data_IF_636984972353
#
_entry.id   IF_636984972353
#
_cell.length_a   1.000
_cell.length_b   1.000
_cell.length_c   1.000
_cell.angle_alpha   90.00
_cell.angle_beta   90.00
_cell.angle_gamma   90.00
#
_symmetry.space_group_name_H-M   'P 1'
#
loop_
_entity.id
_entity.type
_entity.pdbx_description
1 polymer ?
#
# COMPACT_ATOMS: atom_id res chain seq x y z
N UNK A 1 2.56 -6.83 8.78
CA UNK A 1 3.78 -5.71 8.17
C UNK A 1 2.68 -5.60 6.94
N UNK A 2 3.44 -4.35 5.90
CA UNK A 2 2.61 -4.18 5.10
C UNK A 2 3.71 -4.02 3.82
N UNK A 3 3.04 -4.52 2.24
CA UNK A 3 4.08 -4.30 1.20
C UNK A 3 2.92 -3.66 0.14
N UNK A 4 3.77 -2.36 -0.18
CA UNK A 4 3.76 -1.35 -1.06
C UNK A 4 3.92 -2.06 -2.51
N UNK A 5 2.62 -2.96 -3.18
CA UNK A 5 2.85 -3.34 -4.70
C UNK A 5 3.00 -2.45 -5.64
N UNK A 6 3.50 -2.79 -6.59
CA UNK A 6 3.46 -2.04 -7.95
C UNK A 6 2.33 -2.28 -9.29
N UNK A 7 1.37 -2.77 -9.16
CA UNK A 7 0.64 -3.50 -10.13
C UNK A 7 -0.04 -2.41 -11.02
N UNK A 8 -0.43 -2.94 -12.22
CA UNK A 8 -0.62 -2.11 -13.89
C UNK A 8 -1.91 -1.62 -13.67
N UNK A 9 -2.88 -1.82 -12.89
CA UNK A 9 -4.22 -1.11 -13.34
C UNK A 9 -4.98 -1.11 -12.10
N UNK A 10 -5.38 0.07 -11.97
CA UNK A 10 -6.19 1.01 -10.67
C UNK A 10 -5.26 1.26 -9.33
N UNK A 11 -4.48 1.08 -9.35
CA UNK A 11 -3.39 1.39 -8.46
C UNK A 11 -2.37 0.23 -7.87
N UNK A 12 -1.71 0.87 -7.33
CA UNK A 12 -0.97 0.01 -6.08
C UNK A 12 -1.19 -0.26 -4.78
N UNK A 13 -1.88 -1.49 -4.58
CA UNK A 13 -2.44 -1.96 -3.46
C UNK A 13 -1.31 -2.24 -2.32
N UNK A 14 -1.82 -1.91 -1.07
CA UNK A 14 -1.04 -1.93 0.11
C UNK A 14 -1.64 -3.56 0.20
N UNK A 15 -0.64 -4.41 0.32
CA UNK A 15 -0.59 -5.71 0.92
C UNK A 15 -0.28 -5.75 2.27
N UNK A 16 -1.17 -6.43 2.93
CA UNK A 16 -1.44 -6.68 4.72
C UNK A 16 -1.01 -7.96 5.05
N UNK A 17 0.19 -8.32 5.83
CA UNK A 17 0.40 -9.92 5.90
C UNK A 17 0.94 -9.63 7.25
N UNK A 18 0.62 -11.06 7.91
CA UNK A 18 1.27 -11.11 9.18
C UNK A 18 3.16 -11.02 9.56
N UNK A 19 3.37 -10.88 10.55
CA UNK A 19 4.67 -10.55 10.84
C UNK A 19 5.70 -11.74 9.86
N UNK A 20 6.17 -11.88 9.37
CA UNK A 20 7.36 -12.37 8.23
C UNK A 20 6.44 -13.91 7.47
N UNK A 21 5.46 -13.12 7.48
CA UNK A 21 4.59 -14.32 5.91
C UNK A 21 4.80 -13.93 4.82
N UNK A 22 5.51 -12.79 4.47
CA UNK A 22 6.04 -12.45 3.39
C UNK A 22 7.69 -12.22 3.79
N UNK A 23 8.19 -12.52 3.07
CA UNK A 23 9.84 -12.05 2.81
C UNK A 23 10.07 -11.16 2.02
N UNK A 24 10.85 -9.92 2.62
CA UNK A 24 11.57 -9.00 2.40
C UNK A 24 12.84 -8.93 1.66
N UNK A 25 12.66 -9.43 0.45
CA UNK A 25 14.17 -8.76 -0.37
C UNK A 25 15.60 -7.75 0.09
N UNK A 26 16.58 -7.87 -0.72
CA UNK A 26 17.65 -6.86 -0.43
C UNK A 26 17.59 -5.65 -1.10
N UNK A 27 16.54 -5.63 -1.91
CA UNK A 27 15.82 -3.77 -2.44
C UNK A 27 14.78 -3.53 -1.74
N UNK A 28 14.51 -4.54 -1.30
CA UNK A 28 12.86 -3.40 -0.38
C UNK A 28 13.71 -2.45 0.41
N UNK A 29 12.64 -1.19 0.42
CA UNK A 29 12.89 0.06 1.04
C UNK A 29 11.77 0.23 2.17
N UNK A 30 12.32 0.08 3.49
CA UNK A 30 11.21 0.29 4.87
C UNK A 30 10.73 1.77 4.55
N UNK A 31 9.74 2.24 4.11
CA UNK A 31 8.94 3.46 4.11
C UNK A 31 8.72 3.91 5.20
N UNK A 32 8.44 2.91 6.27
CA UNK A 32 7.90 3.83 7.65
C UNK A 32 7.29 2.23 8.70
N UNK A 33 6.76 2.95 9.80
CA UNK A 33 6.15 1.89 10.51
C UNK A 33 4.96 2.66 10.46
N UNK A 34 3.39 1.78 10.65
CA UNK A 34 2.19 2.37 10.80
C UNK A 34 1.49 1.51 12.30
N UNK A 35 2.00 2.26 13.12
CA UNK A 35 1.48 1.69 14.53
C UNK A 35 2.50 0.40 15.17
N UNK A 36 2.39 -0.89 14.38
CA UNK A 36 3.55 -1.68 15.24
C UNK A 36 4.19 -2.61 13.66
N UNK A 37 3.09 -2.18 12.82
CA UNK A 37 3.37 -2.78 11.05
C UNK A 37 4.69 -2.20 10.80
N UNK A 38 5.82 -2.79 10.05
CA UNK A 38 6.38 -1.85 9.18
C UNK A 38 5.65 -2.02 7.82
N UNK A 39 6.43 -0.86 6.89
CA UNK A 39 5.33 -0.69 5.82
C UNK A 39 6.85 -0.46 4.11
N UNK A 40 6.63 -1.61 3.54
CA UNK A 40 7.82 -1.91 2.56
C UNK A 40 7.39 -0.90 1.47
N UNK A 41 8.27 -1.43 0.40
CA UNK A 41 8.13 -0.96 -1.30
C UNK A 41 9.50 -1.55 -1.90
N UNK A 42 9.20 -2.21 -3.02
CA UNK A 42 10.33 -2.17 -4.05
C UNK A 42 11.48 -1.40 -4.73
N UNK A 43 12.69 -1.17 -4.02
CA UNK A 43 13.15 -0.16 -4.42
C UNK A 43 13.17 1.03 -5.69
N UNK A 44 12.56 0.22 -6.75
CA UNK A 44 12.68 0.62 -8.22
C UNK A 44 11.18 1.43 -8.08
N UNK A 45 10.40 0.75 -7.22
CA UNK A 45 8.81 1.81 -7.42
C UNK A 45 9.36 3.02 -6.11
N UNK A 46 9.53 2.55 -5.26
CA UNK A 46 10.48 3.92 -4.35
C UNK A 46 11.26 5.04 -4.98
N UNK A 47 11.95 4.63 -5.51
CA UNK A 47 13.08 5.58 -6.36
C UNK A 47 11.77 6.62 -7.31
N UNK A 48 11.12 6.41 -8.05
CA UNK A 48 9.64 6.95 -8.69
C UNK A 48 8.96 7.86 -7.33
N UNK A 49 8.23 6.70 -6.43
CA UNK A 49 7.64 7.45 -5.80
C UNK A 49 8.36 8.09 -4.15
N UNK A 50 8.97 8.46 -3.92
CA UNK A 50 9.59 8.87 -2.66
C UNK A 50 9.19 10.22 -2.63
N UNK A 51 8.59 11.23 -3.81
CA UNK A 51 8.40 12.66 -3.59
C UNK A 51 6.64 12.07 -3.45
N UNK A 52 6.00 11.17 -3.36
CA UNK A 52 4.62 11.04 -3.68
C UNK A 52 4.17 11.27 -2.11
N UNK A 53 3.43 11.74 -1.68
CA UNK A 53 2.65 11.84 -0.57
C UNK A 53 1.65 10.88 -0.78
N UNK A 54 1.87 9.06 0.12
CA UNK A 54 1.20 8.08 -0.33
C UNK A 54 0.32 7.94 1.43
N UNK A 55 -0.93 7.95 1.38
CA UNK A 55 -1.75 7.60 2.58
C UNK A 55 -2.29 6.24 2.51
N UNK A 56 -1.87 5.43 3.78
CA UNK A 56 -2.98 4.01 3.66
C UNK A 56 -4.34 4.30 4.37
N UNK A 57 -5.10 4.26 3.93
CA UNK A 57 -6.39 4.56 4.51
C UNK A 57 -7.16 2.48 4.08
N UNK A 58 -8.23 2.92 4.79
CA UNK A 58 -9.25 2.14 5.00
C UNK A 58 -10.68 2.11 4.62
N UNK A 59 -11.36 0.99 3.48
CA UNK A 59 -12.08 1.18 3.00
C UNK A 59 -13.44 0.20 3.21
N UNK A 60 -14.83 0.41 2.64
CA UNK A 60 -15.49 -0.98 2.87
C UNK A 60 -14.96 -2.04 1.62
N UNK A 61 -15.41 -3.17 1.63
CA UNK A 61 -15.40 -4.21 1.23
C UNK A 61 -14.08 -5.36 1.62
N UNK A 62 -14.26 -6.62 0.95
CA UNK A 62 -13.58 -7.94 0.90
C UNK A 62 -12.14 -7.27 0.69
N UNK A 63 -10.66 -7.60 1.30
CA UNK A 63 -8.92 -7.47 0.67
C UNK A 63 -9.23 -8.16 -0.52
N UNK A 64 -8.30 -7.21 -1.44
CA UNK A 64 -7.60 -8.22 -2.54
C UNK A 64 -6.53 -9.03 -2.72
N UNK A 65 -6.92 -9.95 -3.77
CA UNK A 65 -5.51 -11.07 -3.51
C UNK A 65 -5.57 -11.95 -1.85
N UNK A 66 -4.04 -12.04 -1.61
CA UNK A 66 -3.82 -12.23 -0.54
C UNK A 66 -3.47 -11.42 0.51
N UNK A 67 -3.99 -9.70 0.32
CA UNK A 67 -3.80 -9.08 1.67
C UNK A 67 -5.35 -9.55 2.77
N UNK A 68 -4.56 -9.21 4.14
CA UNK A 68 -5.41 -9.27 4.83
C UNK A 68 -6.16 -8.42 5.29
N UNK A 69 -7.71 -8.19 5.67
CA UNK A 69 -8.61 -7.83 6.05
C UNK A 69 -7.69 -6.68 6.48
N UNK A 70 -8.86 -5.17 6.83
CA UNK A 70 -8.31 -4.49 8.06
C UNK A 70 -9.53 -4.32 9.12
N UNK A 71 -10.49 -4.91 9.06
CA UNK A 71 -11.28 -5.49 9.64
C UNK A 71 -12.56 -6.27 9.08
N UNK A 72 -13.77 -6.87 10.04
CA UNK A 72 -15.02 -7.20 9.08
C UNK A 72 -15.25 -6.42 7.75
N UNK A 73 -15.33 -6.94 6.73
CA UNK A 73 -15.93 -6.02 5.47
C UNK A 73 -14.93 -5.38 5.28
N UNK A 74 -13.65 -4.88 5.65
CA UNK A 74 -12.94 -3.75 5.34
C UNK A 74 -11.73 -4.23 4.79
N UNK A 75 -10.90 -3.19 3.96
CA UNK A 75 -9.33 -3.34 3.15
C UNK A 75 -8.64 -2.24 3.08
N UNK A 76 -7.56 -2.58 3.06
CA UNK A 76 -6.55 -1.87 3.15
C UNK A 76 -6.40 -0.86 1.39
N UNK A 77 -6.56 -0.09 1.38
CA UNK A 77 -5.79 1.25 0.23
C UNK A 77 -5.10 2.21 0.46
N UNK A 78 -3.97 2.12 -0.65
CA UNK A 78 -3.46 3.47 -0.63
C UNK A 78 -3.46 4.54 -1.61
N UNK A 79 -4.01 5.48 -0.86
CA UNK A 79 -4.53 6.85 -1.87
C UNK A 79 -2.70 7.80 -2.18
N UNK A 80 -2.72 8.44 -3.41
CA UNK A 80 -1.84 9.09 -3.91
C UNK A 80 -2.39 10.17 -4.27
N UNK A 81 -2.34 11.60 -3.60
CA UNK A 81 -2.74 12.55 -3.96
C UNK A 81 -1.80 13.05 -5.76
N UNK A 82 -1.88 11.96 -6.63
CA UNK A 82 -1.37 12.97 -7.89
C UNK A 82 -2.53 13.41 -9.20
N UNK A 83 -2.80 15.01 -8.98
CA UNK A 83 -3.96 15.75 -9.30
C UNK A 83 -5.28 14.97 -9.10
N UNK A 84 -6.00 16.37 -8.47
CA UNK A 84 -6.91 16.17 -8.16
C UNK A 84 -7.52 16.78 -9.52
N UNK A 85 -8.52 15.89 -10.34
CA UNK A 85 -9.40 16.51 -12.00
C UNK A 85 -10.53 16.80 -11.20
N UNK A 86 -10.76 17.87 -11.22
CA UNK A 86 -12.04 18.49 -10.78
C UNK A 86 -13.33 17.73 -11.33
N UNK A 87 -14.19 17.02 -10.44
CA UNK A 87 -15.22 16.81 -11.23
C UNK A 87 -16.70 17.77 -11.60
N UNK A 88 -16.71 17.66 -13.15
CA UNK A 88 -17.34 18.62 -14.15
C UNK A 88 -18.51 18.46 -13.01
N UNK A 89 -19.32 19.54 -12.27
CA UNK A 89 -20.72 20.37 -11.71
C UNK A 89 -21.38 19.75 -13.05
#
# INVERSE_FOLDING_TARGET
MFFQSGGCCDGSLPLCFRAGEFTIGEHDVLMGVVGESPFYIDHRQYEVWKVTRLTLDVVDGEPEGFSLPAGPGHHFVTRSRVCEVPSPS
#
